data_IF_079404166788
#
_entry.id   IF_079404166788
#
_cell.length_a   1.000
_cell.length_b   1.000
_cell.length_c   1.000
_cell.angle_alpha   90.00
_cell.angle_beta   90.00
_cell.angle_gamma   90.00
#
_symmetry.space_group_name_H-M   'P 1'
#
loop_
_entity.id
_entity.type
_entity.pdbx_description
1 polymer ?
#
# COMPACT_ATOMS: atom_id res chain seq x y z
N UNK A 1 -4.58 -5.73 21.75
CA UNK A 1 -4.01 -4.50 20.33
C UNK A 1 -4.33 -5.05 19.45
N UNK A 2 -5.36 -4.39 19.26
CA UNK A 2 -6.18 -3.89 17.85
C UNK A 2 -5.32 -3.78 16.65
N UNK A 3 -4.85 -4.53 16.00
CA UNK A 3 -3.98 -4.11 14.66
C UNK A 3 -4.34 -3.21 13.82
N UNK A 4 -4.03 -1.93 14.76
CA UNK A 4 -3.91 -0.57 13.58
C UNK A 4 -3.10 -0.80 12.52
N UNK A 5 -4.29 -0.61 11.16
CA UNK A 5 -3.75 -0.66 9.98
C UNK A 5 -2.34 0.35 10.08
N UNK A 6 -0.80 -0.38 9.47
CA UNK A 6 -0.37 1.01 9.32
C UNK A 6 0.60 1.15 7.95
N UNK A 7 -0.24 2.52 7.59
CA UNK A 7 0.07 3.17 7.01
C UNK A 7 1.32 2.89 5.92
N UNK A 8 2.16 3.92 6.98
CA UNK A 8 3.38 4.17 6.77
C UNK A 8 4.16 2.67 6.59
N UNK A 9 4.02 1.38 7.34
CA UNK A 9 4.70 -0.18 7.16
C UNK A 9 4.31 -0.96 5.78
N UNK A 10 3.30 -0.22 5.70
CA UNK A 10 2.46 -1.33 4.19
C UNK A 10 2.80 -0.16 3.10
N UNK A 11 3.62 1.39 3.16
CA UNK A 11 4.46 2.30 2.44
C UNK A 11 5.45 1.54 2.21
N UNK A 12 6.01 1.20 3.02
CA UNK A 12 7.86 0.63 3.07
C UNK A 12 8.10 -0.83 2.86
N UNK A 13 6.96 -1.64 2.65
CA UNK A 13 6.87 -2.82 2.15
C UNK A 13 6.29 -2.90 0.54
N UNK A 14 6.11 -1.55 0.51
CA UNK A 14 5.65 -1.18 -1.56
C UNK A 14 7.34 -0.79 -2.14
N UNK A 15 8.05 -0.41 -1.12
CA UNK A 15 8.79 0.32 -1.59
C UNK A 15 10.21 -0.98 -1.89
N UNK A 16 9.97 -1.73 -0.34
CA UNK A 16 10.94 -2.59 -1.02
C UNK A 16 10.69 -3.96 -1.92
N UNK A 17 9.56 -4.08 -2.26
CA UNK A 17 8.94 -5.21 -3.39
C UNK A 17 9.34 -4.08 -4.93
N UNK A 18 9.25 -3.40 -4.96
CA UNK A 18 9.85 -2.16 -5.87
C UNK A 18 11.09 -2.48 -6.09
N UNK A 19 12.36 -2.10 -5.66
CA UNK A 19 13.03 -2.46 -4.89
C UNK A 19 13.81 -3.31 -5.49
N UNK A 20 13.21 -4.67 -4.54
CA UNK A 20 13.47 -6.00 -5.45
C UNK A 20 13.26 -6.63 -6.88
N UNK A 21 12.01 -6.14 -7.34
CA UNK A 21 11.08 -6.40 -8.92
C UNK A 21 12.63 -5.68 -10.01
N UNK A 22 13.52 -4.43 -9.52
CA UNK A 22 14.45 -3.51 -10.41
C UNK A 22 15.67 -4.34 -9.57
N UNK A 23 15.59 -5.63 -9.58
CA UNK A 23 16.67 -6.62 -9.53
C UNK A 23 17.12 -7.36 -10.48
N UNK A 24 18.03 -7.32 -11.43
CA UNK A 24 18.20 -8.28 -12.47
C UNK A 24 18.14 -9.64 -12.33
N UNK A 25 18.37 -9.91 -11.37
CA UNK A 25 18.88 -11.74 -10.42
C UNK A 25 17.38 -12.05 -10.27
N UNK A 26 16.25 -11.93 -10.82
CA UNK A 26 14.98 -11.91 -9.46
C UNK A 26 14.20 -13.08 -10.49
N UNK A 27 13.91 -14.36 -9.87
CA UNK A 27 13.35 -15.37 -10.82
C UNK A 27 11.84 -15.17 -10.94
N UNK A 28 11.81 -15.31 -12.06
CA UNK A 28 10.38 -14.72 -12.91
C UNK A 28 8.83 -15.25 -11.69
N UNK A 29 8.76 -16.34 -11.33
CA UNK A 29 8.07 -16.64 -9.86
C UNK A 29 8.37 -15.95 -8.95
N UNK A 30 9.42 -15.40 -8.47
CA UNK A 30 9.16 -14.33 -7.60
C UNK A 30 8.55 -13.34 -7.78
N UNK A 31 8.83 -12.53 -8.65
CA UNK A 31 8.62 -11.76 -9.49
C UNK A 31 6.89 -11.42 -9.65
N UNK A 32 6.68 -12.71 -9.83
CA UNK A 32 5.20 -12.50 -10.03
C UNK A 32 3.97 -12.99 -8.86
N UNK A 33 4.93 -13.64 -7.64
CA UNK A 33 4.28 -13.34 -6.37
C UNK A 33 4.90 -11.63 -5.92
N UNK A 34 5.72 -10.93 -5.77
CA UNK A 34 5.89 -9.61 -5.48
C UNK A 34 5.19 -8.39 -5.80
N UNK A 35 4.97 -9.11 -7.38
CA UNK A 35 3.67 -8.33 -8.10
C UNK A 35 2.20 -8.31 -7.68
N UNK A 36 1.96 -9.86 -7.48
CA UNK A 36 0.52 -10.32 -6.76
C UNK A 36 0.70 -8.72 -5.48
N UNK A 37 1.82 -9.10 -4.50
CA UNK A 37 1.23 -8.62 -3.37
C UNK A 37 1.25 -6.88 -3.09
N UNK A 38 2.63 -6.31 -4.44
CA UNK A 38 2.30 -5.04 -4.36
C UNK A 38 0.69 -4.60 -5.32
N UNK A 39 0.52 -5.44 -5.96
CA UNK A 39 -1.16 -4.78 -5.84
C UNK A 39 -2.30 -4.63 -4.90
N UNK A 40 -1.88 -5.86 -4.34
CA UNK A 40 -2.50 -5.78 -2.95
C UNK A 40 -2.39 -4.69 -1.78
N UNK A 41 -1.21 -4.05 -1.55
CA UNK A 41 -0.89 -3.05 -1.23
C UNK A 41 -1.42 -2.04 -1.32
N UNK A 42 -1.45 -1.61 -3.07
CA UNK A 42 -1.91 -0.34 -3.27
C UNK A 42 -3.06 -0.17 -3.21
N UNK A 43 -3.82 -1.09 -3.41
CA UNK A 43 -5.19 -1.34 -3.06
C UNK A 43 -5.52 -0.55 -1.52
N UNK A 44 -4.63 -1.35 -0.90
CA UNK A 44 -5.22 -1.05 0.49
C UNK A 44 -4.49 0.03 1.14
N UNK A 45 -3.08 1.42 0.46
CA UNK A 45 -3.27 2.28 0.55
C UNK A 45 -4.12 3.51 -0.54
N UNK A 46 -4.83 3.30 -1.35
CA UNK A 46 -5.31 4.07 -1.89
C UNK A 46 -7.16 3.77 -1.35
N UNK A 47 -7.12 3.22 -0.35
CA UNK A 47 -8.51 3.12 0.33
C UNK A 47 -8.19 3.68 1.60
N UNK A 48 -7.20 3.41 2.51
CA UNK A 48 -6.94 4.01 3.43
C UNK A 48 -6.82 5.92 3.03
N UNK A 49 -6.44 5.56 2.05
CA UNK A 49 -6.12 7.74 1.44
C UNK A 49 -7.62 8.00 1.42
N UNK A 50 -8.65 7.28 0.87
CA UNK A 50 -10.11 7.85 0.56
C UNK A 50 -10.68 7.60 1.51
N UNK A 51 -10.68 7.03 2.69
CA UNK A 51 -11.44 7.04 3.70
C UNK A 51 -10.90 8.08 4.79
N UNK A 52 -9.82 8.52 4.35
CA UNK A 52 -9.27 9.57 5.16
C UNK A 52 -9.39 10.93 4.52
N UNK A 53 -9.87 11.28 3.20
CA UNK A 53 -10.37 12.38 2.27
C UNK A 53 -11.96 12.72 2.57
N UNK A 54 -12.66 10.93 2.81
CA UNK A 54 -14.27 11.13 3.29
C UNK A 54 -13.99 11.60 4.82
N UNK A 55 -13.67 11.76 5.09
CA UNK A 55 -13.32 11.95 6.90
C UNK A 55 -12.78 13.77 6.80
N UNK A 56 -12.07 13.86 6.06
CA UNK A 56 -12.05 15.67 6.12
C UNK A 56 -12.72 15.99 5.48
N UNK A 57 -13.97 15.61 4.26
CA UNK A 57 -14.54 16.40 3.66
C UNK A 57 -15.62 16.56 4.28
N UNK A 58 -15.88 15.33 5.28
CA UNK A 58 -17.72 15.77 6.50
C UNK A 58 -16.80 16.73 7.06
N UNK A 59 -15.90 16.85 7.85
CA UNK A 59 -15.26 17.99 8.46
C UNK A 59 -15.41 19.56 8.14
N UNK A 60 -15.08 19.49 6.78
CA UNK A 60 -15.25 20.73 6.18
C UNK A 60 -16.68 21.14 5.82
N UNK A 61 -17.29 19.83 5.20
CA UNK A 61 -19.07 19.93 4.83
C UNK A 61 -19.91 20.38 5.89
N UNK A 62 -19.23 20.49 7.26
CA UNK A 62 -20.11 20.95 8.63
C UNK A 62 -19.84 22.15 8.90
N UNK A 63 -19.42 23.38 7.56
CA UNK A 63 -19.01 24.53 8.01
C UNK A 63 -20.09 25.34 7.36
#
# INVERSE_FOLDING_TARGET
>A
MEKSYDFEKEMQRLDEIVASISSETLPLDTCLKLYKEGQEIVKRLEKALKDAEEKVEKIIATK
#
